data_IF_023938878206
#
_entry.id   IF_023938878206
#
_cell.length_a   1.000
_cell.length_b   1.000
_cell.length_c   1.000
_cell.angle_alpha   90.00
_cell.angle_beta   90.00
_cell.angle_gamma   90.00
#
_symmetry.space_group_name_H-M   'P 1'
#
loop_
_entity.id
_entity.type
_entity.pdbx_description
1 polymer ?
#
# COMPACT_ATOMS: atom_id res chain seq x y z
N UNK A 1 1.32 8.37 -18.93
CA UNK A 1 1.79 9.45 -18.22
C UNK A 1 2.16 9.17 -16.64
N UNK A 2 3.45 9.73 -16.08
CA UNK A 2 3.51 9.09 -14.40
C UNK A 2 2.17 9.88 -13.80
N UNK A 3 2.16 9.21 -12.68
CA UNK A 3 0.96 10.21 -11.86
C UNK A 3 1.22 11.51 -11.19
N UNK A 4 0.90 12.40 -11.16
CA UNK A 4 1.21 13.39 -10.52
C UNK A 4 0.08 14.01 -9.73
N UNK A 5 0.19 13.91 -8.28
CA UNK A 5 -1.22 14.35 -7.83
C UNK A 5 -1.32 16.04 -7.33
N UNK A 6 -3.00 16.41 -7.65
CA UNK A 6 -2.71 17.84 -7.25
C UNK A 6 -2.43 18.36 -5.55
N UNK A 7 -1.70 19.03 -6.03
CA UNK A 7 -0.96 19.28 -4.14
C UNK A 7 -1.14 20.83 -3.85
N UNK A 8 -2.56 21.56 -3.62
CA UNK A 8 -3.30 22.80 -3.34
C UNK A 8 -2.19 23.03 -1.83
N UNK A 9 -1.96 22.40 -1.02
CA UNK A 9 -1.44 22.84 0.30
C UNK A 9 -0.32 22.49 0.51
N UNK A 10 0.42 21.81 -0.55
CA UNK A 10 2.03 21.20 -0.33
C UNK A 10 2.24 20.67 0.56
N UNK A 11 1.01 19.73 0.80
CA UNK A 11 1.46 18.49 1.65
C UNK A 11 2.61 17.57 1.91
N UNK A 12 3.02 17.15 0.50
CA UNK A 12 4.45 16.61 -0.25
C UNK A 12 5.58 17.31 0.63
N UNK A 13 5.52 18.49 1.21
CA UNK A 13 6.71 19.12 1.96
C UNK A 13 6.87 18.72 3.34
N UNK A 14 5.58 18.28 3.84
CA UNK A 14 5.64 18.05 5.28
C UNK A 14 5.84 16.42 5.02
N UNK A 15 6.42 16.14 4.11
CA UNK A 15 6.59 14.21 4.41
C UNK A 15 8.12 14.38 4.51
N UNK A 16 8.58 13.23 4.89
CA UNK A 16 9.96 12.77 5.11
C UNK A 16 10.11 11.87 3.77
N UNK A 17 11.93 12.17 3.71
CA UNK A 17 12.02 11.38 2.11
C UNK A 17 11.73 10.41 2.20
N UNK A 18 11.85 9.18 3.18
CA UNK A 18 11.90 7.88 2.99
C UNK A 18 10.10 7.78 2.88
N UNK A 19 9.23 8.00 3.83
CA UNK A 19 7.88 8.61 3.31
C UNK A 19 7.15 8.61 1.96
N UNK A 20 7.91 9.80 0.84
CA UNK A 20 7.94 10.10 -0.41
C UNK A 20 8.43 8.71 -0.73
N UNK A 21 10.00 8.40 -0.11
CA UNK A 21 9.80 6.80 -1.49
C UNK A 21 9.07 5.63 -0.62
N UNK A 22 8.25 5.80 -0.08
CA UNK A 22 7.33 4.51 0.34
C UNK A 22 6.46 4.97 -0.64
N UNK A 23 5.99 5.71 -0.75
CA UNK A 23 4.52 6.12 -1.39
C UNK A 23 4.71 5.66 -3.20
N UNK A 24 6.46 6.39 -3.02
CA UNK A 24 6.59 6.68 -4.88
C UNK A 24 6.73 5.14 -5.25
N UNK A 25 7.15 4.04 -4.33
CA UNK A 25 7.34 2.59 -4.67
C UNK A 25 6.20 1.82 -4.50
N UNK A 26 4.92 2.48 -3.55
CA UNK A 26 3.58 1.58 -4.17
C UNK A 26 2.64 2.17 -4.97
N UNK A 27 2.80 3.43 -5.44
CA UNK A 27 2.61 3.92 -6.40
C UNK A 27 2.64 3.63 -8.04
N UNK A 28 4.27 3.20 -8.20
CA UNK A 28 4.83 2.85 -9.07
C UNK A 28 3.95 1.25 -9.32
N UNK A 29 4.48 0.45 -8.07
CA UNK A 29 3.63 -1.04 -8.43
C UNK A 29 2.17 -0.80 -8.57
N UNK A 30 1.73 -0.39 -7.50
CA UNK A 30 -0.29 0.31 -8.28
C UNK A 30 -0.37 0.55 -9.74
N UNK A 31 0.65 1.36 -10.28
CA UNK A 31 0.00 1.95 -11.97
C UNK A 31 0.93 0.77 -13.03
N UNK A 32 2.05 0.00 -12.27
CA UNK A 32 1.74 -1.13 -13.50
C UNK A 32 1.75 -2.65 -12.67
N UNK A 33 0.69 -2.81 -11.96
CA UNK A 33 0.32 -3.73 -11.71
C UNK A 33 -1.38 -4.20 -10.99
N UNK A 34 -1.86 -2.85 -11.18
CA UNK A 34 -3.62 -2.87 -10.25
C UNK A 34 -4.22 -2.05 -11.60
N UNK A 35 -3.68 -0.92 -11.60
CA UNK A 35 -4.65 -0.14 -12.79
C UNK A 35 -4.52 -0.58 -14.29
N UNK A 36 -3.71 -1.48 -14.81
CA UNK A 36 -4.11 -1.95 -15.92
C UNK A 36 -5.07 -3.38 -16.08
N UNK A 37 -5.18 -3.83 -14.55
CA UNK A 37 -5.91 -5.07 -14.50
C UNK A 37 -6.95 -5.39 -13.54
N UNK A 38 -7.39 -4.30 -12.85
CA UNK A 38 -8.28 -4.23 -11.82
C UNK A 38 -9.55 -4.62 -12.54
N UNK A 39 -9.93 -3.55 -13.68
CA UNK A 39 -11.12 -3.96 -14.40
C UNK A 39 -11.75 -5.50 -14.29
N UNK A 40 -10.54 -5.95 -14.92
CA UNK A 40 -10.75 -7.64 -15.37
C UNK A 40 -10.95 -8.11 -14.19
N UNK A 41 -10.06 -8.32 -12.83
CA UNK A 41 -10.11 -8.54 -11.89
C UNK A 41 -11.68 -8.66 -10.92
N UNK A 42 -11.64 -7.54 -11.22
CA UNK A 42 -13.02 -7.02 -10.59
C UNK A 42 -14.55 -7.93 -10.80
N UNK A 43 -14.46 -7.88 -12.80
CA UNK A 43 -15.49 -8.42 -13.90
C UNK A 43 -15.29 -9.93 -13.15
N UNK A 44 -14.44 -10.10 -13.17
CA UNK A 44 -13.98 -11.75 -12.50
C UNK A 44 -14.11 -12.55 -11.58
N UNK A 45 -14.25 -11.23 -10.48
CA UNK A 45 -14.70 -11.37 -8.95
C UNK A 45 -13.27 -12.19 -8.48
N UNK A 46 -12.05 -12.00 -8.76
CA UNK A 46 -10.42 -12.79 -8.52
C UNK A 46 -10.09 -11.69 -7.66
N UNK A 47 -9.13 -12.26 -6.97
CA UNK A 47 -8.33 -11.57 -6.28
C UNK A 47 -7.01 -12.06 -7.07
N UNK A 48 -6.01 -11.61 -7.90
CA UNK A 48 -5.03 -11.97 -8.50
C UNK A 48 -3.98 -12.80 -7.37
N UNK A 49 -3.16 -14.10 -7.48
CA UNK A 49 -2.83 -14.50 -6.30
C UNK A 49 -1.04 -13.91 -6.15
N UNK A 50 -0.85 -13.24 -7.23
CA UNK A 50 0.61 -12.73 -7.37
C UNK A 50 0.32 -11.40 -6.57
N UNK A 51 -0.45 -10.64 -6.47
CA UNK A 51 -0.40 -9.31 -5.82
C UNK A 51 -0.48 -9.57 -4.18
N UNK A 52 -0.67 -10.90 -3.57
CA UNK A 52 -0.91 -10.62 -1.91
C UNK A 52 0.54 -11.64 -1.79
N UNK A 53 1.32 -11.90 -3.16
CA UNK A 53 2.29 -12.09 -2.68
C UNK A 53 3.74 -10.70 -2.36
N UNK A 54 3.29 -9.93 -3.44
CA UNK A 54 4.32 -8.79 -3.86
C UNK A 54 4.20 -7.68 -2.61
N UNK A 55 2.89 -7.78 -2.18
CA UNK A 55 2.39 -6.82 -1.47
C UNK A 55 2.93 -7.84 0.14
N UNK A 56 3.28 -8.99 0.50
CA UNK A 56 4.19 -9.22 1.39
C UNK A 56 5.70 -9.17 1.35
N UNK A 57 6.03 -9.13 -0.11
CA UNK A 57 7.57 -8.65 -0.33
C UNK A 57 8.05 -7.37 -0.56
N UNK A 58 7.22 -6.42 -0.50
CA UNK A 58 7.29 -4.78 -0.42
C UNK A 58 7.27 -4.45 1.08
N UNK A 59 7.00 -5.69 1.91
CA UNK A 59 6.67 -4.98 2.99
C UNK A 59 5.60 -4.40 3.58
N UNK A 60 4.42 -4.05 3.05
CA UNK A 60 3.26 -3.03 3.21
C UNK A 60 2.63 -3.57 4.42
N UNK A 61 2.80 -5.07 4.31
CA UNK A 61 1.86 -6.07 5.74
C UNK A 61 2.12 -5.74 6.89
N UNK A 62 1.66 -5.48 7.46
CA UNK A 62 1.92 -5.04 8.84
C UNK A 62 3.04 -3.94 9.03
N UNK A 63 3.33 -2.94 8.36
CA UNK A 63 4.24 -2.18 7.90
C UNK A 63 4.82 -1.26 9.15
N UNK A 64 4.01 -0.88 10.25
CA UNK A 64 4.48 0.19 11.48
C UNK A 64 4.52 -0.91 12.37
N UNK A 65 4.88 -2.08 12.52
CA UNK A 65 5.30 -3.27 13.20
C UNK A 65 6.94 -3.51 13.22
N UNK A 66 7.04 -3.97 14.84
CA UNK A 66 8.24 -3.94 14.98
C UNK A 66 8.68 -5.47 15.01
N UNK A 67 10.40 -5.57 15.23
CA UNK A 67 10.47 -7.10 14.87
C UNK A 67 9.91 -7.94 13.84
N UNK A 68 9.83 -9.85 13.95
CA UNK A 68 9.49 -10.73 13.47
C UNK A 68 9.17 -10.54 11.92
N UNK A 69 10.52 -10.17 11.26
CA UNK A 69 10.75 -9.88 9.95
C UNK A 69 9.72 -8.60 9.77
N UNK A 70 8.93 -7.73 10.25
CA UNK A 70 8.14 -6.33 10.42
C UNK A 70 8.70 -5.02 9.49
N UNK A 71 8.78 -3.85 9.36
CA UNK A 71 9.45 -3.16 8.51
C UNK A 71 9.78 -2.06 9.94
N UNK A 72 8.76 -1.85 10.70
CA UNK A 72 8.96 -0.94 11.60
C UNK A 72 8.62 0.65 11.23
N UNK A 73 8.28 0.74 10.19
CA UNK A 73 7.43 2.35 9.53
C UNK A 73 6.69 2.73 10.39
N UNK A 74 7.10 4.48 9.94
CA UNK A 74 5.91 5.17 10.95
C UNK A 74 4.21 4.89 10.36
N UNK A 75 3.38 5.06 11.11
CA UNK A 75 2.15 5.33 10.49
C UNK A 75 1.57 6.34 9.46
N UNK A 76 2.64 7.14 9.46
CA UNK A 76 2.55 8.33 8.32
C UNK A 76 2.68 6.90 7.05
N UNK A 77 3.64 6.97 7.27
CA UNK A 77 3.70 6.07 5.76
C UNK A 77 3.32 4.55 5.71
N UNK A 78 2.79 4.22 6.76
CA UNK A 78 1.73 3.15 6.72
C UNK A 78 -0.01 3.99 6.40
N UNK A 79 -0.27 5.18 6.25
CA UNK A 79 -1.30 5.74 5.67
C UNK A 79 -0.88 5.85 4.07
N UNK A 80 0.18 6.39 3.31
CA UNK A 80 0.19 6.78 2.32
C UNK A 80 0.31 5.71 1.39
N UNK A 81 1.41 4.10 2.49
CA UNK A 81 0.84 3.13 1.60
C UNK A 81 -0.62 2.60 1.35
N UNK A 82 -1.76 2.92 2.47
CA UNK A 82 -3.01 2.57 2.18
C UNK A 82 -3.61 3.66 1.19
N UNK A 83 -3.25 4.56 1.34
CA UNK A 83 -3.77 5.78 -0.30
C UNK A 83 -3.06 5.33 -1.51
N UNK A 84 -1.82 5.22 -1.83
CA UNK A 84 -1.73 4.57 -2.91
C UNK A 84 -1.95 3.15 -3.35
N UNK A 85 -2.51 2.03 -2.28
CA UNK A 85 -3.09 0.84 -2.95
C UNK A 85 -4.38 1.11 -3.00
N UNK A 86 -5.43 2.26 -2.47
CA UNK A 86 -6.86 2.35 -2.49
C UNK A 86 -7.14 3.41 -3.83
N UNK A 87 -5.99 3.79 -4.02
CA UNK A 87 -5.98 4.69 -5.64
C UNK A 87 -5.99 3.57 -6.64
N UNK A 88 -5.46 2.57 -6.41
CA UNK A 88 -5.65 1.52 -7.49
C UNK A 88 -6.87 0.74 -7.38
N UNK A 89 -7.17 0.57 -5.93
CA UNK A 89 -8.87 -0.21 -5.60
C UNK A 89 -8.70 -0.44 -4.11
N UNK A 90 -9.59 0.21 -3.18
CA UNK A 90 -10.48 -0.23 -2.15
C UNK A 90 -10.35 -2.02 -1.72
N UNK A 91 -10.38 -3.03 -2.60
CA UNK A 91 -10.22 -4.50 -2.22
C UNK A 91 -8.67 -4.32 -1.88
N UNK A 92 -7.66 -3.77 -2.57
CA UNK A 92 -6.28 -4.38 -2.43
C UNK A 92 -6.07 -3.31 -1.19
N UNK A 93 -6.04 -2.37 -0.87
CA UNK A 93 -6.13 -1.42 0.29
C UNK A 93 -6.69 -2.35 1.27
N UNK A 94 -8.11 -3.24 1.34
CA UNK A 94 -8.82 -3.48 2.47
C UNK A 94 -7.78 -5.20 2.42
N UNK A 95 -7.25 -5.86 1.88
CA UNK A 95 -6.28 -7.22 1.76
C UNK A 95 -5.29 -6.44 2.65
N UNK A 96 -4.65 -5.47 2.62
CA UNK A 96 -3.38 -4.95 3.25
C UNK A 96 -3.81 -4.45 4.83
N UNK A 97 -5.05 -4.19 4.76
CA UNK A 97 -5.69 -3.16 5.95
C UNK A 97 -6.13 -5.03 7.18
N UNK A 98 -6.34 -5.72 6.47
CA UNK A 98 -6.98 -6.96 7.23
C UNK A 98 -6.07 -7.38 7.82
N UNK A 99 -5.20 -7.69 6.95
CA UNK A 99 -3.81 -8.82 6.75
C UNK A 99 -2.71 -7.85 8.10
N UNK A 100 -2.44 -6.42 7.96
CA UNK A 100 -1.46 -5.84 9.16
C UNK A 100 -2.34 -5.37 9.76
N UNK A 101 -3.50 -4.97 10.51
CA UNK A 101 -4.16 -3.99 11.62
C UNK A 101 -5.19 -5.24 12.27
N UNK A 102 -5.82 -5.97 11.54
CA UNK A 102 -7.16 -6.71 12.14
C UNK A 102 -6.31 -8.05 12.33
N UNK A 103 -5.44 -8.97 12.40
CA UNK A 103 -4.63 -10.35 12.12
C UNK A 103 -3.15 -9.98 12.25
N UNK A 104 -2.27 -9.51 11.57
CA UNK A 104 -1.07 -9.17 12.32
C UNK A 104 -0.75 -8.33 13.81
N UNK A 105 -1.58 -7.42 13.96
CA UNK A 105 -1.32 -6.51 15.09
C UNK A 105 -2.20 -6.78 15.87
N UNK A 106 -3.31 -7.57 16.60
CA UNK A 106 -3.56 -8.40 17.49
C UNK A 106 -2.94 -9.79 17.70
N UNK A 107 -1.78 -10.15 17.33
CA UNK A 107 -0.83 -11.50 17.73
C UNK A 107 0.48 -10.64 18.28
N UNK A 108 0.69 -9.67 17.51
CA UNK A 108 1.87 -8.30 17.99
C UNK A 108 2.11 -8.37 19.48
N UNK A 109 0.93 -7.53 19.36
CA UNK A 109 0.71 -6.80 20.89
C UNK A 109 0.04 -7.57 21.89
#
# INVERSE_FOLDING_TARGET
>A
MAYEALDFYDVDSLLTDEERMIRDAVRDWVEENVIPNIEKACRDEVFPDQWRVDLGEMGVLGAPLKGYGCPGLSYMAYGLICQELERGDSGVRSFASVQGSLAMYPIWD
#
